data_IF_962875298653
#
_entry.id   IF_962875298653
#
_cell.length_a   1.000
_cell.length_b   1.000
_cell.length_c   1.000
_cell.angle_alpha   90.00
_cell.angle_beta   90.00
_cell.angle_gamma   90.00
#
_symmetry.space_group_name_H-M   'P 1'
#
loop_
_entity.id
_entity.type
_entity.pdbx_description
1 polymer ?
#
# COMPACT_ATOMS: atom_id res chain seq x y z
N UNK A 1 -50.60 27.30 12.64
CA UNK A 1 -49.88 27.39 10.87
C UNK A 1 -49.90 25.85 10.50
N UNK A 2 -50.79 26.02 9.53
CA UNK A 2 -51.24 24.64 8.92
C UNK A 2 -50.70 24.38 7.07
N UNK A 3 -49.84 23.80 7.00
CA UNK A 3 -48.97 23.70 5.83
C UNK A 3 -49.67 22.85 5.06
N UNK A 4 -50.46 23.26 4.33
CA UNK A 4 -51.27 22.55 2.39
C UNK A 4 -50.29 21.91 2.02
N UNK A 5 -50.73 20.74 1.97
CA UNK A 5 -49.61 19.77 1.32
C UNK A 5 -51.09 19.59 0.35
N UNK A 6 -49.93 20.40 -0.94
CA UNK A 6 -50.70 20.34 -2.52
C UNK A 6 -50.13 19.22 -3.20
N UNK A 7 -51.41 18.23 -3.33
CA UNK A 7 -51.27 17.15 -3.89
C UNK A 7 -50.43 17.04 -5.28
N UNK A 8 -49.40 16.08 -5.75
CA UNK A 8 -48.62 15.89 -6.59
C UNK A 8 -49.44 14.69 -7.29
N UNK A 9 -50.65 14.97 -7.55
CA UNK A 9 -51.19 13.21 -7.88
C UNK A 9 -52.29 13.34 -9.07
N UNK A 10 -51.05 14.64 -10.26
CA UNK A 10 -51.66 14.37 -11.42
C UNK A 10 -50.88 13.55 -12.42
N UNK A 11 -51.96 12.15 -12.64
CA UNK A 11 -51.17 11.63 -13.90
C UNK A 11 -50.38 12.25 -15.36
N UNK A 12 -49.76 11.49 -15.48
CA UNK A 12 -48.93 12.28 -16.92
C UNK A 12 -50.05 11.89 -17.61
N UNK A 13 -50.44 13.07 -18.31
CA UNK A 13 -51.02 13.06 -19.95
C UNK A 13 -50.26 12.14 -20.40
N UNK A 14 -51.14 11.67 -21.65
CA UNK A 14 -50.72 10.66 -22.55
C UNK A 14 -49.51 10.90 -23.16
N UNK A 15 -49.01 12.37 -23.43
CA UNK A 15 -47.63 12.72 -23.96
C UNK A 15 -46.40 12.49 -22.97
N UNK A 16 -46.70 12.61 -21.34
CA UNK A 16 -46.11 12.47 -20.83
C UNK A 16 -45.55 10.55 -20.31
N UNK A 17 -46.53 10.18 -20.72
CA UNK A 17 -46.55 8.14 -20.46
C UNK A 17 -45.53 7.99 -21.53
N UNK A 18 -45.71 8.65 -22.97
CA UNK A 18 -44.66 8.36 -23.99
C UNK A 18 -43.34 9.02 -23.79
N UNK A 19 -42.98 10.16 -23.16
CA UNK A 19 -41.55 10.09 -23.01
C UNK A 19 -41.27 9.32 -22.27
N UNK A 20 -41.69 8.90 -20.68
CA UNK A 20 -41.02 8.30 -19.85
C UNK A 20 -40.92 7.33 -20.41
N UNK A 21 -41.57 6.11 -21.29
CA UNK A 21 -40.98 4.78 -21.35
C UNK A 21 -40.44 5.25 -22.73
N UNK A 22 -39.67 6.10 -23.55
CA UNK A 22 -38.89 6.49 -24.05
C UNK A 22 -37.64 6.85 -23.10
N UNK A 23 -37.49 7.47 -21.98
CA UNK A 23 -36.86 7.59 -21.16
C UNK A 23 -36.01 6.00 -20.52
N UNK A 24 -36.84 5.72 -20.07
CA UNK A 24 -37.09 4.24 -19.46
C UNK A 24 -36.50 3.22 -20.56
N UNK A 25 -37.05 2.91 -21.93
CA UNK A 25 -36.29 2.02 -22.81
C UNK A 25 -34.79 2.91 -23.42
N UNK A 26 -34.51 3.89 -23.09
CA UNK A 26 -32.79 4.93 -23.63
C UNK A 26 -32.42 4.04 -22.61
N UNK A 27 -32.31 4.31 -20.99
CA UNK A 27 -31.94 3.77 -19.64
C UNK A 27 -31.25 2.42 -20.08
N UNK A 28 -32.23 1.24 -20.28
CA UNK A 28 -32.22 0.18 -20.80
C UNK A 28 -31.12 -0.58 -21.60
N UNK A 29 -31.13 0.35 -22.60
CA UNK A 29 -30.08 0.11 -23.72
C UNK A 29 -28.88 0.44 -23.39
N UNK A 30 -28.95 1.52 -22.55
CA UNK A 30 -27.47 2.22 -22.46
C UNK A 30 -26.80 1.42 -21.33
N UNK A 31 -27.97 0.76 -20.56
CA UNK A 31 -27.55 -0.36 -19.69
C UNK A 31 -26.78 -1.71 -20.59
N UNK A 32 -27.55 -2.09 -21.04
CA UNK A 32 -27.41 -3.74 -21.89
C UNK A 32 -26.06 -3.29 -22.68
N UNK A 33 -25.89 -2.18 -23.29
CA UNK A 33 -24.35 -2.21 -23.94
C UNK A 33 -23.64 -1.43 -23.06
N UNK A 34 -23.66 -1.17 -22.07
CA UNK A 34 -22.42 -1.77 -20.79
C UNK A 34 -22.39 -2.54 -20.20
N UNK A 35 -23.10 -3.36 -20.63
CA UNK A 35 -22.70 -4.66 -19.70
C UNK A 35 -22.13 -5.69 -20.87
N UNK A 36 -22.31 -5.37 -21.89
CA UNK A 36 -22.28 -6.27 -23.16
C UNK A 36 -20.28 -5.63 -23.55
N UNK A 37 -19.82 -4.63 -23.32
CA UNK A 37 -18.94 -3.77 -23.04
C UNK A 37 -18.15 -4.64 -22.30
N UNK A 38 -18.42 -4.83 -20.76
CA UNK A 38 -18.03 -5.37 -19.74
C UNK A 38 -17.84 -7.16 -20.08
N UNK A 39 -18.70 -7.97 -20.05
CA UNK A 39 -18.39 -9.48 -20.66
C UNK A 39 -17.33 -9.27 -21.67
N UNK A 40 -17.26 -8.37 -22.53
CA UNK A 40 -16.06 -8.11 -23.84
C UNK A 40 -14.70 -7.80 -23.31
N UNK A 41 -15.01 -7.17 -21.97
CA UNK A 41 -13.23 -6.67 -21.60
C UNK A 41 -12.35 -7.48 -21.55
N UNK A 42 -11.04 -6.85 -21.68
CA UNK A 42 -10.01 -8.00 -21.31
C UNK A 42 -10.06 -8.30 -19.86
N UNK A 43 -10.88 -8.08 -19.11
CA UNK A 43 -10.79 -8.04 -17.87
C UNK A 43 -11.45 -9.59 -17.41
N UNK A 44 -12.22 -9.77 -18.25
CA UNK A 44 -13.48 -10.92 -18.12
C UNK A 44 -12.99 -12.16 -19.32
N UNK A 45 -11.92 -11.83 -20.20
CA UNK A 45 -10.91 -12.92 -21.03
C UNK A 45 -10.57 -13.85 -19.72
N UNK A 46 -10.91 -15.36 -19.63
CA UNK A 46 -9.63 -15.75 -19.09
C UNK A 46 -8.67 -16.39 -19.58
N UNK A 47 -8.24 -16.08 -20.67
CA UNK A 47 -7.59 -15.91 -21.84
C UNK A 47 -6.03 -15.52 -21.30
N UNK A 48 -6.59 -13.95 -21.48
CA UNK A 48 -5.31 -13.18 -20.98
C UNK A 48 -5.20 -13.19 -19.55
N UNK A 49 -6.02 -13.38 -18.47
CA UNK A 49 -5.51 -14.25 -17.34
C UNK A 49 -4.59 -15.18 -17.16
N UNK A 50 -5.00 -16.12 -18.43
CA UNK A 50 -3.59 -17.13 -18.31
C UNK A 50 -2.18 -16.89 -19.01
N UNK A 51 -2.08 -15.98 -19.72
CA UNK A 51 -1.03 -15.09 -20.29
C UNK A 51 -0.47 -14.58 -19.55
N UNK A 52 -1.05 -13.55 -18.77
CA UNK A 52 -0.55 -12.99 -17.57
C UNK A 52 -0.43 -13.54 -16.04
N UNK A 53 -0.70 -14.66 -15.91
CA UNK A 53 -0.06 -15.84 -15.13
C UNK A 53 1.35 -16.83 -15.47
N UNK A 54 0.87 -17.26 -17.19
CA UNK A 54 2.23 -17.40 -17.87
C UNK A 54 3.27 -16.77 -17.88
N UNK A 55 2.85 -15.44 -18.21
CA UNK A 55 4.17 -14.22 -18.22
C UNK A 55 4.85 -13.89 -16.70
N UNK A 56 4.17 -13.88 -15.81
CA UNK A 56 4.71 -13.54 -14.55
C UNK A 56 5.65 -14.56 -13.94
N UNK A 57 5.18 -16.24 -14.29
CA UNK A 57 5.43 -17.24 -13.96
C UNK A 57 6.55 -17.24 -14.70
N UNK A 58 6.62 -16.97 -15.80
CA UNK A 58 8.20 -16.90 -16.82
C UNK A 58 8.91 -16.20 -16.45
N UNK A 59 8.40 -14.85 -16.09
CA UNK A 59 9.85 -13.80 -15.55
C UNK A 59 10.35 -14.43 -14.00
N UNK A 60 9.01 -14.45 -13.26
CA UNK A 60 9.42 -15.35 -11.96
C UNK A 60 10.85 -16.73 -12.83
N UNK A 61 10.76 -17.59 -13.32
CA UNK A 61 11.95 -18.77 -13.42
C UNK A 61 12.95 -18.19 -14.16
N UNK A 62 13.16 -17.80 -14.53
CA UNK A 62 14.24 -16.96 -15.69
C UNK A 62 14.84 -15.60 -15.29
N UNK A 63 14.08 -14.94 -13.80
CA UNK A 63 15.14 -14.02 -13.44
C UNK A 63 16.14 -14.34 -12.01
N UNK A 64 17.27 -14.30 -12.70
CA UNK A 64 18.55 -14.85 -12.34
C UNK A 64 19.12 -13.99 -10.66
N UNK A 65 17.74 -13.43 -9.80
CA UNK A 65 18.18 -12.90 -8.77
C UNK A 65 17.12 -13.27 -7.66
N UNK A 66 16.11 -14.20 -7.88
CA UNK A 66 15.28 -14.26 -6.58
C UNK A 66 14.85 -14.15 -5.37
N UNK A 67 16.44 -14.70 -4.79
CA UNK A 67 17.03 -14.23 -3.69
C UNK A 67 16.77 -12.58 -3.05
N UNK A 68 17.94 -12.02 -4.22
CA UNK A 68 17.81 -10.41 -3.41
C UNK A 68 16.25 -9.69 -3.80
N UNK A 69 15.67 -10.24 -4.78
CA UNK A 69 14.00 -9.87 -4.85
C UNK A 69 12.98 -10.22 -3.59
N UNK A 70 13.35 -11.55 -2.77
CA UNK A 70 12.59 -11.77 -1.94
C UNK A 70 12.69 -10.90 -0.55
N UNK A 71 14.06 -10.55 -0.43
CA UNK A 71 15.00 -10.00 1.07
C UNK A 71 14.08 -8.29 0.64
N UNK A 72 14.83 -7.77 -0.44
CA UNK A 72 13.84 -6.21 -0.85
C UNK A 72 12.00 -6.51 -0.93
N UNK A 73 11.62 -7.48 -1.09
CA UNK A 73 10.30 -7.67 -0.38
C UNK A 73 9.90 -7.67 0.50
N UNK A 74 10.27 -8.50 1.52
CA UNK A 74 10.39 -8.77 3.05
C UNK A 74 10.37 -7.56 3.59
N UNK A 75 11.85 -6.76 3.21
CA UNK A 75 12.04 -5.53 3.89
C UNK A 75 11.09 -4.12 3.69
N UNK A 76 10.38 -4.32 2.08
CA UNK A 76 9.29 -3.57 1.96
C UNK A 76 8.35 -3.75 3.17
N UNK A 77 7.71 -5.01 2.95
CA UNK A 77 6.27 -5.68 3.74
C UNK A 77 6.48 -5.32 5.08
N UNK A 78 8.11 -5.65 5.56
CA UNK A 78 8.47 -4.82 7.27
C UNK A 78 7.74 -3.49 7.75
N UNK A 79 8.71 -2.73 6.99
CA UNK A 79 8.24 -0.99 6.63
C UNK A 79 6.92 -0.88 6.26
N UNK A 80 6.26 -1.24 5.59
CA UNK A 80 5.00 -0.93 4.66
C UNK A 80 3.94 -2.00 4.90
N UNK A 81 3.14 -2.21 6.31
CA UNK A 81 2.01 -3.03 6.52
C UNK A 81 0.91 -3.07 5.73
N UNK A 82 0.60 -1.77 5.05
CA UNK A 82 -0.64 -1.37 4.07
C UNK A 82 -0.15 -2.10 2.77
N UNK A 83 1.21 -2.02 2.34
CA UNK A 83 1.27 -2.76 0.90
C UNK A 83 1.69 -4.16 1.31
N UNK A 84 1.90 -4.79 2.28
CA UNK A 84 2.06 -6.26 2.75
C UNK A 84 0.20 -6.90 3.11
N UNK A 85 -0.66 -6.18 3.52
CA UNK A 85 -1.91 -6.59 3.37
C UNK A 85 -2.81 -5.81 2.14
N UNK A 86 -2.05 -5.47 1.04
CA UNK A 86 -3.13 -5.00 -0.14
C UNK A 86 -3.24 -6.35 -1.01
N UNK A 87 -4.28 -6.01 -1.84
CA UNK A 87 -5.04 -7.11 -2.28
C UNK A 87 -3.62 -7.51 -3.98
N UNK A 88 -2.84 -6.43 -4.65
CA UNK A 88 -2.78 -7.01 -5.47
C UNK A 88 -0.93 -6.69 -5.03
N UNK A 89 -0.39 -5.82 -4.28
CA UNK A 89 0.96 -6.27 -4.69
C UNK A 89 1.61 -6.70 -2.73
N UNK A 90 0.48 -6.77 -2.05
CA UNK A 90 0.96 -7.69 -1.18
C UNK A 90 1.19 -9.11 -1.09
N UNK A 91 1.70 -9.84 0.31
CA UNK A 91 2.78 -10.82 0.20
C UNK A 91 1.78 -11.84 -0.39
N UNK A 92 0.31 -12.27 -0.15
CA UNK A 92 -0.41 -13.06 -0.98
C UNK A 92 -1.12 -12.22 -2.02
N UNK A 93 -0.69 -11.75 -2.60
CA UNK A 93 -1.20 -10.89 -3.87
C UNK A 93 -0.50 -11.43 -4.82
N UNK A 94 -1.06 -11.38 -6.38
CA UNK A 94 -0.72 -12.20 -7.35
C UNK A 94 0.73 -11.42 -7.95
N UNK A 95 1.15 -10.46 -7.52
CA UNK A 95 2.57 -10.13 -7.63
C UNK A 95 3.68 -10.73 -6.88
N UNK A 96 3.22 -11.50 -5.67
CA UNK A 96 4.22 -11.87 -5.05
C UNK A 96 5.00 -11.08 -4.59
N UNK A 97 6.64 -11.76 -4.47
CA UNK A 97 7.54 -11.02 -3.93
C UNK A 97 8.23 -9.52 -4.39
N UNK A 98 7.14 -9.70 -6.63
CA UNK A 98 7.60 -8.13 -7.15
C UNK A 98 6.83 -7.00 -6.79
N UNK A 99 5.66 -7.27 -6.24
CA UNK A 99 4.48 -6.51 -5.48
C UNK A 99 5.30 -5.39 -4.82
N UNK A 100 6.02 -4.98 -3.92
CA UNK A 100 6.70 -3.85 -3.37
C UNK A 100 7.42 -2.86 -4.62
N UNK A 101 8.06 -3.85 -5.71
CA UNK A 101 9.12 -3.08 -6.93
C UNK A 101 7.94 -2.65 -7.60
N UNK A 102 7.28 -3.32 -7.85
CA UNK A 102 6.25 -2.20 -8.42
C UNK A 102 5.27 -1.29 -8.54
N UNK A 103 5.20 -1.84 -6.73
CA UNK A 103 4.43 -0.62 -6.39
C UNK A 103 5.18 0.93 -5.61
N UNK A 104 6.43 0.15 -5.23
CA UNK A 104 7.50 1.31 -5.36
C UNK A 104 7.29 2.67 -6.38
N UNK A 105 7.96 1.74 -7.47
CA UNK A 105 7.49 2.96 -8.94
C UNK A 105 6.72 3.53 -9.18
N UNK A 106 5.37 2.85 -9.10
CA UNK A 106 4.20 3.52 -9.47
C UNK A 106 3.83 4.47 -8.19
N UNK A 107 3.54 4.40 -6.67
CA UNK A 107 3.31 4.85 -5.80
C UNK A 107 4.50 5.43 -4.58
N UNK A 108 5.09 4.16 -4.43
CA UNK A 108 5.79 4.85 -3.13
C UNK A 108 7.51 5.89 -3.18
N UNK A 109 7.64 5.59 -4.43
CA UNK A 109 8.54 6.85 -4.89
C UNK A 109 7.97 8.08 -4.52
N UNK A 110 7.30 8.51 -4.79
CA UNK A 110 6.33 10.00 -4.85
C UNK A 110 6.13 9.92 -3.08
N UNK A 111 5.30 9.04 -2.68
CA UNK A 111 5.60 8.77 -0.91
C UNK A 111 6.62 9.12 -0.33
N UNK A 112 7.40 8.94 -0.91
CA UNK A 112 9.28 8.29 -0.05
C UNK A 112 9.31 7.74 0.60
N UNK A 113 8.88 6.66 0.15
CA UNK A 113 9.13 4.98 0.64
C UNK A 113 10.53 4.62 0.48
N UNK A 114 10.75 3.67 1.55
CA UNK A 114 12.22 3.55 1.12
C UNK A 114 12.40 1.66 0.46
N UNK A 115 12.90 1.86 -0.31
CA UNK A 115 13.03 0.14 -1.27
C UNK A 115 14.13 -0.29 -1.23
N UNK A 116 14.98 -0.52 -0.03
CA UNK A 116 16.16 -1.37 -0.12
C UNK A 116 16.06 -2.08 1.08
N UNK A 117 17.60 -2.91 1.17
CA UNK A 117 17.29 -4.42 2.15
C UNK A 117 17.47 -3.36 3.71
N UNK A 118 16.39 -4.12 4.80
CA UNK A 118 16.78 -3.77 6.50
C UNK A 118 17.96 -3.99 6.44
N UNK A 119 18.65 -3.37 7.19
CA UNK A 119 20.55 -3.83 7.97
C UNK A 119 19.99 -5.01 9.04
N UNK A 120 20.01 -5.65 8.93
CA UNK A 120 20.26 -6.70 10.19
C UNK A 120 21.47 -6.39 11.00
N UNK A 121 20.96 -6.56 12.49
CA UNK A 121 21.84 -6.21 13.79
C UNK A 121 23.00 -7.69 13.93
N UNK A 122 24.24 -7.53 13.72
CA UNK A 122 25.09 -8.28 14.11
C UNK A 122 25.08 -9.08 15.27
N UNK A 123 24.47 -7.87 16.46
CA UNK A 123 24.55 -8.44 17.70
C UNK A 123 23.28 -8.11 18.56
N UNK A 124 21.99 -8.76 18.28
CA UNK A 124 20.42 -8.54 18.57
C UNK A 124 20.57 -7.77 20.55
N UNK A 125 21.33 -8.34 21.36
CA UNK A 125 21.28 -7.80 22.48
C UNK A 125 21.47 -6.46 22.56
N UNK A 126 22.69 -6.09 21.98
CA UNK A 126 23.52 -4.95 22.14
C UNK A 126 22.75 -4.04 20.85
N UNK A 127 21.72 -4.40 19.82
CA UNK A 127 20.98 -3.24 19.21
C UNK A 127 19.86 -2.88 19.90
N UNK A 128 19.03 -4.27 20.69
CA UNK A 128 18.09 -3.81 21.97
C UNK A 128 18.61 -2.67 22.89
N UNK A 129 19.64 -2.56 23.03
CA UNK A 129 20.33 -1.38 24.21
C UNK A 129 20.29 0.25 23.13
N UNK A 130 20.57 0.03 22.11
CA UNK A 130 21.04 1.14 21.15
C UNK A 130 19.45 1.36 20.62
N UNK A 131 18.69 0.31 19.93
CA UNK A 131 16.96 0.89 20.08
C UNK A 131 16.27 1.80 21.12
N UNK A 132 16.57 1.37 22.22
CA UNK A 132 15.95 1.80 23.41
C UNK A 132 16.73 3.42 23.62
N UNK A 133 18.06 3.62 23.58
CA UNK A 133 18.62 4.54 23.59
C UNK A 133 18.14 5.39 22.70
N UNK A 134 17.84 5.36 21.24
CA UNK A 134 17.68 6.03 20.39
C UNK A 134 15.70 6.57 20.53
N UNK A 135 15.06 5.14 20.69
CA UNK A 135 13.75 5.67 21.34
C UNK A 135 13.45 6.82 22.00
N UNK A 136 14.47 6.67 23.29
CA UNK A 136 14.03 7.48 23.94
C UNK A 136 14.52 9.07 24.12
N UNK A 137 15.69 8.94 23.29
CA UNK A 137 16.03 10.78 22.65
C UNK A 137 14.85 10.65 21.39
N UNK A 138 14.27 9.79 20.70
CA UNK A 138 13.45 10.36 19.48
C UNK A 138 12.09 9.82 19.92
N UNK A 139 11.47 10.13 20.69
CA UNK A 139 9.85 10.14 21.12
C UNK A 139 8.77 9.81 19.92
N UNK A 140 9.18 10.91 18.85
CA UNK A 140 8.20 10.72 17.72
C UNK A 140 8.22 9.14 16.54
N UNK A 141 10.06 9.14 16.55
CA UNK A 141 10.35 7.61 15.92
C UNK A 141 10.06 6.82 16.77
N UNK A 142 9.52 6.38 18.18
CA UNK A 142 8.78 5.42 19.10
C UNK A 142 7.75 5.20 18.94
N UNK A 143 6.68 5.85 18.50
CA UNK A 143 5.71 5.98 17.95
C UNK A 143 5.37 6.02 16.84
N UNK A 144 6.32 5.97 16.08
CA UNK A 144 6.31 5.51 14.04
C UNK A 144 5.67 4.06 14.30
N UNK A 145 4.57 3.75 13.27
CA UNK A 145 4.23 2.60 12.86
C UNK A 145 5.20 1.96 11.81
N UNK A 146 6.63 2.20 11.22
CA UNK A 146 7.36 1.95 10.75
C UNK A 146 8.32 1.41 11.16
N UNK A 147 9.03 2.73 12.27
CA UNK A 147 10.21 2.35 12.93
C UNK A 147 9.92 1.67 14.51
N UNK A 148 8.75 2.38 14.74
CA UNK A 148 8.48 2.48 16.60
C UNK A 148 8.75 1.05 16.93
N UNK A 149 8.43 0.80 18.15
CA UNK A 149 8.65 -0.20 18.98
C UNK A 149 7.62 -1.21 18.88
N UNK A 150 6.60 -1.06 17.83
CA UNK A 150 5.37 -1.95 18.18
C UNK A 150 5.36 -2.13 16.51
N UNK A 151 6.18 -1.91 15.74
CA UNK A 151 5.98 -1.89 14.23
C UNK A 151 6.91 -3.08 14.23
N UNK A 152 6.71 -3.80 12.76
CA UNK A 152 7.10 -5.09 12.17
C UNK A 152 8.45 -5.06 11.87
N UNK A 153 9.67 -3.95 12.27
CA UNK A 153 10.53 -3.73 12.04
C UNK A 153 11.24 -3.99 13.87
N UNK A 154 10.29 -3.73 14.61
CA UNK A 154 10.84 -3.65 16.23
C UNK A 154 12.00 -3.43 16.38
N UNK A 155 13.23 -4.00 17.40
CA UNK A 155 14.48 -3.83 17.49
C UNK A 155 15.30 -3.10 16.50
N UNK A 156 15.13 -3.55 15.20
CA UNK A 156 15.59 -2.65 13.54
C UNK A 156 15.13 -1.76 13.22
N UNK A 157 13.75 -0.96 13.45
CA UNK A 157 13.00 0.37 13.61
C UNK A 157 14.19 1.17 13.53
N UNK A 158 14.62 1.65 14.76
CA UNK A 158 15.60 2.78 14.89
C UNK A 158 16.96 3.27 14.07
N UNK A 159 17.68 1.80 13.74
CA UNK A 159 18.83 1.66 13.14
C UNK A 159 18.29 2.16 11.77
N UNK A 160 17.56 1.60 11.01
CA UNK A 160 16.66 1.73 9.68
C UNK A 160 16.02 3.09 9.59
N UNK A 161 15.58 4.09 10.73
CA UNK A 161 15.06 5.32 10.65
C UNK A 161 16.63 6.15 10.72
N UNK A 162 17.35 5.80 11.29
CA UNK A 162 18.81 6.35 10.74
C UNK A 162 19.52 6.44 9.68
N UNK A 163 19.53 5.10 9.16
CA UNK A 163 20.30 5.01 8.09
C UNK A 163 19.59 5.97 6.68
N UNK A 164 18.25 6.02 6.92
CA UNK A 164 17.83 6.67 5.95
C UNK A 164 17.00 7.81 5.84
N UNK A 165 16.89 8.38 7.13
CA UNK A 165 16.21 9.65 7.37
C UNK A 165 17.37 10.52 8.50
N UNK A 166 17.33 9.95 9.68
CA UNK A 166 17.72 10.31 10.74
C UNK A 166 19.02 11.06 10.53
N UNK A 167 20.14 10.25 10.17
CA UNK A 167 21.47 10.82 9.59
C UNK A 167 21.20 12.12 9.29
N UNK A 168 20.41 12.44 7.61
CA UNK A 168 20.47 13.72 7.38
C UNK A 168 19.74 14.48 8.08
N UNK A 169 19.12 14.77 9.27
CA UNK A 169 17.88 15.17 9.58
C UNK A 169 19.01 16.26 11.03
N UNK A 170 20.41 15.15 11.15
CA UNK A 170 21.57 15.67 12.14
C UNK A 170 21.32 14.36 13.47
N UNK A 171 20.16 13.52 13.64
CA UNK A 171 20.03 12.59 14.80
C UNK A 171 21.37 11.93 14.74
N UNK A 172 21.30 11.84 16.29
CA UNK A 172 22.85 10.44 16.50
C UNK A 172 22.26 9.38 16.98
N UNK A 173 23.10 8.12 16.53
CA UNK A 173 22.89 7.25 16.59
C UNK A 173 24.27 6.45 17.20
N UNK A 174 23.71 5.87 18.46
CA UNK A 174 24.97 5.01 19.57
C UNK A 174 24.49 5.60 20.87
N UNK A 175 25.52 4.76 22.06
CA UNK A 175 24.82 5.07 22.96
C UNK A 175 24.79 6.54 23.43
N UNK A 176 24.55 7.00 24.53
CA UNK A 176 24.33 8.34 25.51
C UNK A 176 25.53 8.58 25.17
N UNK A 177 25.78 9.71 24.80
CA UNK A 177 26.80 10.54 25.54
C UNK A 177 27.39 10.44 27.05
N UNK A 178 28.77 10.28 27.43
CA UNK A 178 28.64 10.54 29.18
C UNK A 178 28.25 11.34 29.33
N UNK A 179 27.96 11.50 30.56
CA UNK A 179 27.49 13.06 31.18
C UNK A 179 28.66 13.73 30.77
N UNK A 180 28.84 15.43 30.70
CA UNK A 180 29.68 15.71 30.57
C UNK A 180 30.71 15.88 31.84
N UNK A 181 31.39 15.95 32.17
CA UNK A 181 32.41 15.78 33.92
C UNK A 181 32.02 17.46 33.95
N UNK A 182 31.41 17.68 34.48
CA UNK A 182 30.98 18.98 35.41
C UNK A 182 32.34 19.80 35.63
N UNK A 183 32.36 20.57 34.68
CA UNK A 183 33.12 21.91 34.80
C UNK A 183 32.92 22.98 35.34
#
# INVERSE_FOLDING_TARGET
MSGRLKGLTGLPGPGGVLRLLVCVAAVLIATLLWFEGLFHSPLMDPRRQTERKFVSNYVRANTPDSEKERLLADSYWRRYRDVREDAYWGENGPMGIWGPRDHYRQHGRKEGRIFRPVTEAPDPEAEKTLARAYWDRYPNVRGSPIWGENSDLGILGPRDHFIHIGRFLGLTWGPPAPPADGK
#
